data_IF_025497587319
#
_entry.id   IF_025497587319
#
_cell.length_a   1.000
_cell.length_b   1.000
_cell.length_c   1.000
_cell.angle_alpha   90.00
_cell.angle_beta   90.00
_cell.angle_gamma   90.00
#
_symmetry.space_group_name_H-M   'P 1'
#
loop_
_entity.id
_entity.type
_entity.pdbx_description
1 polymer ?
#
# COMPACT_ATOMS: atom_id res chain seq x y z
N UNK A 1 -8.26 -14.21 -18.86
CA UNK A 1 -7.00 -13.20 -18.48
C UNK A 1 -7.03 -12.00 -19.16
N UNK A 2 -7.98 -11.03 -18.44
CA UNK A 2 -8.79 -10.30 -19.46
C UNK A 2 -7.52 -8.79 -19.98
N UNK A 3 -8.04 -8.43 -20.98
CA UNK A 3 -7.01 -7.23 -21.41
C UNK A 3 -6.81 -6.14 -20.54
N UNK A 4 -7.27 -6.03 -19.97
CA UNK A 4 -7.32 -4.61 -18.64
C UNK A 4 -6.95 -4.96 -17.68
N UNK A 5 -6.70 -6.32 -17.40
CA UNK A 5 -5.80 -7.02 -16.23
C UNK A 5 -4.36 -6.53 -16.40
N UNK A 6 -4.35 -7.30 -17.66
CA UNK A 6 -2.98 -7.03 -18.27
C UNK A 6 -2.04 -5.72 -18.31
N UNK A 7 -3.30 -4.64 -18.84
CA UNK A 7 -2.79 -3.53 -18.91
C UNK A 7 -2.32 -2.81 -17.23
N UNK A 8 -3.51 -2.61 -16.61
CA UNK A 8 -3.05 -2.25 -15.16
C UNK A 8 -2.30 -2.67 -14.40
N UNK A 9 -1.95 -4.08 -14.70
CA UNK A 9 -0.95 -4.67 -13.94
C UNK A 9 0.69 -4.31 -14.78
N UNK A 10 0.71 -4.27 -15.81
CA UNK A 10 2.06 -3.23 -16.56
C UNK A 10 2.06 -2.27 -15.69
N UNK A 11 1.22 -1.51 -15.43
CA UNK A 11 1.05 0.23 -15.01
C UNK A 11 1.66 0.00 -13.36
N UNK A 12 1.05 -1.11 -12.65
CA UNK A 12 1.58 -1.41 -11.70
C UNK A 12 3.44 -1.41 -11.17
N UNK A 13 3.84 -2.52 -12.61
CA UNK A 13 5.30 -3.01 -12.38
C UNK A 13 6.00 -2.27 -13.28
N UNK A 14 5.68 -0.89 -14.65
CA UNK A 14 6.04 -0.61 -15.08
C UNK A 14 6.02 0.85 -15.25
N UNK A 15 5.18 1.49 -14.19
CA UNK A 15 4.66 2.94 -13.85
C UNK A 15 5.38 3.96 -13.01
N UNK A 16 6.13 3.03 -11.67
CA UNK A 16 7.35 3.36 -11.14
C UNK A 16 8.19 3.90 -11.56
N UNK A 17 8.58 3.47 -12.84
CA UNK A 17 9.67 4.28 -13.54
C UNK A 17 9.81 4.81 -14.49
N UNK A 18 8.39 5.26 -15.05
CA UNK A 18 8.84 6.44 -16.47
C UNK A 18 8.28 7.88 -16.03
N UNK A 19 7.99 8.28 -14.39
CA UNK A 19 7.90 9.22 -13.95
C UNK A 19 9.42 10.26 -13.61
N UNK A 20 10.34 9.61 -13.42
CA UNK A 20 11.70 9.60 -12.69
C UNK A 20 12.87 10.87 -13.86
N UNK A 21 11.79 11.77 -14.53
CA UNK A 21 12.67 12.25 -15.18
C UNK A 21 12.20 14.06 -15.25
N UNK A 22 11.64 14.18 -13.97
CA UNK A 22 11.64 15.54 -13.73
C UNK A 22 11.40 16.58 -12.25
N UNK A 23 12.60 16.41 -11.90
CA UNK A 23 12.91 17.52 -10.94
C UNK A 23 14.15 16.93 -9.68
N UNK A 24 15.10 18.39 -9.74
CA UNK A 24 16.12 17.54 -8.80
C UNK A 24 15.56 17.59 -6.99
N UNK A 25 16.23 16.54 -6.67
CA UNK A 25 15.86 16.46 -5.08
C UNK A 25 16.48 18.08 -4.51
N UNK A 26 15.54 18.43 -3.50
CA UNK A 26 15.59 19.69 -3.23
C UNK A 26 16.17 19.50 -1.35
N UNK A 27 17.07 19.58 -1.10
CA UNK A 27 17.54 19.97 0.48
C UNK A 27 16.69 19.12 1.13
N UNK A 28 18.12 18.78 2.38
CA UNK A 28 17.29 18.07 3.60
C UNK A 28 16.34 18.70 4.45
N UNK A 29 16.11 18.70 4.92
CA UNK A 29 15.10 19.16 6.17
C UNK A 29 15.86 19.24 7.19
N UNK A 30 16.27 20.39 7.86
CA UNK A 30 17.26 19.76 8.77
C UNK A 30 16.10 18.83 10.54
N UNK A 31 16.82 17.25 10.39
CA UNK A 31 16.39 16.62 10.93
C UNK A 31 16.07 15.78 10.31
N UNK A 32 15.75 14.37 10.89
CA UNK A 32 15.40 13.03 10.42
C UNK A 32 14.06 13.34 8.99
N UNK A 33 14.39 12.51 8.02
CA UNK A 33 13.40 12.69 7.13
C UNK A 33 11.87 11.59 6.96
N UNK A 34 12.32 10.70 8.24
CA UNK A 34 11.40 9.90 9.11
C UNK A 34 10.66 10.17 9.93
N UNK A 35 9.19 10.14 10.38
CA UNK A 35 8.81 10.64 11.45
C UNK A 35 9.39 9.61 12.47
N UNK A 36 9.01 9.87 13.94
CA UNK A 36 9.53 9.05 15.04
C UNK A 36 9.28 7.62 14.97
N UNK A 37 8.18 7.31 14.86
CA UNK A 37 7.39 5.89 14.88
C UNK A 37 8.54 4.98 13.54
N UNK A 38 8.70 5.74 12.55
CA UNK A 38 9.60 4.70 11.46
C UNK A 38 10.72 4.77 12.09
N UNK A 39 11.68 6.04 12.66
CA UNK A 39 12.93 6.07 12.84
C UNK A 39 12.86 5.11 14.19
N UNK A 40 11.64 4.59 15.07
CA UNK A 40 12.23 3.59 16.20
C UNK A 40 12.54 2.43 15.39
N UNK A 41 11.51 2.33 14.38
CA UNK A 41 10.89 1.01 13.71
C UNK A 41 12.48 0.68 12.81
N UNK A 42 13.20 1.59 11.97
CA UNK A 42 14.36 1.67 11.44
C UNK A 42 15.79 1.23 12.71
N UNK A 43 15.28 1.68 13.45
CA UNK A 43 16.65 1.22 14.22
C UNK A 43 16.58 0.18 15.11
N UNK A 44 15.30 -0.63 15.73
CA UNK A 44 15.55 -2.13 15.65
C UNK A 44 15.97 -2.71 14.37
N UNK A 45 15.25 -2.56 13.18
CA UNK A 45 15.53 -3.41 12.09
C UNK A 45 17.31 -3.15 11.82
N UNK A 46 17.59 -1.86 12.26
CA UNK A 46 19.34 -1.81 12.16
C UNK A 46 20.00 -2.48 13.66
N UNK A 47 19.30 -2.70 14.22
CA UNK A 47 19.87 -3.25 15.53
C UNK A 47 19.88 -4.55 15.33
N UNK A 48 18.73 -5.04 14.88
CA UNK A 48 19.02 -6.44 14.39
C UNK A 48 19.89 -7.44 13.48
N UNK A 49 19.59 -6.33 12.46
CA UNK A 49 20.78 -7.05 11.39
C UNK A 49 22.11 -6.83 11.84
N UNK A 50 22.58 -5.78 12.59
CA UNK A 50 24.03 -5.91 13.25
C UNK A 50 24.10 -6.87 14.61
N UNK A 51 22.89 -7.15 15.10
CA UNK A 51 23.30 -8.41 16.30
C UNK A 51 23.60 -9.79 15.58
N UNK A 52 22.94 -9.67 14.35
CA UNK A 52 23.27 -10.55 13.86
C UNK A 52 24.32 -11.16 12.92
N UNK A 53 25.19 -9.79 12.74
CA UNK A 53 26.44 -9.73 11.58
C UNK A 53 25.53 -9.80 10.33
N UNK A 54 24.52 -9.37 10.16
CA UNK A 54 23.89 -9.62 8.69
C UNK A 54 23.92 -7.85 8.31
N UNK A 55 23.83 -7.83 6.62
CA UNK A 55 23.27 -6.97 6.22
C UNK A 55 22.03 -6.30 6.22
N UNK A 56 21.56 -5.23 6.67
CA UNK A 56 20.59 -4.67 6.56
C UNK A 56 19.11 -4.76 5.17
N UNK A 57 18.42 -6.09 5.58
CA UNK A 57 17.65 -6.63 4.68
C UNK A 57 16.03 -5.71 4.53
N UNK A 58 15.35 -6.66 3.54
CA UNK A 58 13.85 -5.95 3.43
C UNK A 58 12.97 -6.66 4.85
N UNK A 59 13.88 -7.95 5.68
CA UNK A 59 13.45 -8.82 5.81
C UNK A 59 13.63 -8.35 7.63
N UNK A 60 14.74 -7.59 7.76
CA UNK A 60 14.70 -6.82 8.99
C UNK A 60 13.95 -5.41 9.33
N UNK A 61 13.58 -4.95 7.74
CA UNK A 61 12.59 -3.92 7.81
C UNK A 61 11.40 -4.21 8.06
N UNK A 62 11.15 -5.66 7.84
CA UNK A 62 9.80 -6.50 8.68
C UNK A 62 9.86 -6.07 9.96
N UNK A 63 10.72 -6.97 10.49
CA UNK A 63 11.31 -7.47 11.98
C UNK A 63 11.17 -6.03 12.59
N UNK A 64 11.74 -5.02 12.09
CA UNK A 64 11.59 -3.85 12.88
C UNK A 64 10.37 -3.14 12.73
N UNK A 65 9.57 -3.35 11.65
CA UNK A 65 7.79 -2.52 11.67
C UNK A 65 7.02 -3.54 12.02
N UNK A 66 7.32 -4.64 12.36
CA UNK A 66 6.76 -5.98 13.23
C UNK A 66 6.62 -5.40 14.69
N UNK A 67 7.60 -4.63 15.30
CA UNK A 67 7.63 -4.31 16.36
C UNK A 67 6.93 -3.10 16.89
N UNK A 68 6.23 -2.56 16.05
CA UNK A 68 5.55 -1.31 16.59
C UNK A 68 4.32 -1.45 16.53
N UNK A 69 3.61 -0.99 17.17
CA UNK A 69 2.29 -1.36 17.88
C UNK A 69 1.26 -0.83 17.09
N UNK A 70 1.26 -0.08 16.75
CA UNK A 70 0.41 0.35 15.47
C UNK A 70 0.06 -0.83 14.36
N UNK A 71 1.38 -1.42 13.70
CA UNK A 71 0.93 -2.11 13.04
C UNK A 71 0.81 -3.69 13.51
N UNK A 72 1.36 -3.76 14.87
CA UNK A 72 0.61 -5.11 15.64
C UNK A 72 -0.56 -4.92 15.61
N UNK A 73 -1.33 -3.79 15.82
CA UNK A 73 -2.83 -3.60 16.20
C UNK A 73 -3.49 -3.69 14.98
N UNK A 74 -3.20 -3.43 13.55
CA UNK A 74 -3.81 -3.77 12.74
C UNK A 74 -3.33 -5.08 12.01
N UNK A 75 -2.08 -5.92 12.38
CA UNK A 75 -2.48 -7.35 11.81
C UNK A 75 -3.36 -8.25 13.08
N UNK A 76 -3.73 -7.64 14.55
CA UNK A 76 -4.19 -8.29 14.98
C UNK A 76 -5.89 -8.63 14.22
N UNK A 77 -6.15 -6.95 14.28
CA UNK A 77 -7.23 -6.93 13.39
C UNK A 77 -7.53 -7.51 11.91
N UNK A 78 -7.13 -8.12 11.33
CA UNK A 78 -6.82 -8.69 10.39
C UNK A 78 -7.02 -9.94 10.38
N UNK A 79 -6.67 -10.51 11.57
CA UNK A 79 -6.66 -11.68 11.99
C UNK A 79 -5.56 -12.70 12.00
N UNK A 80 -4.21 -11.87 11.39
CA UNK A 80 -3.04 -13.08 12.00
C UNK A 80 -2.38 -13.23 13.25
N UNK A 81 -2.26 -14.35 13.45
CA UNK A 81 -1.05 -14.62 14.58
C UNK A 81 0.00 -14.10 14.41
N UNK A 82 0.45 -12.81 15.37
CA UNK A 82 1.21 -12.15 15.31
C UNK A 82 2.15 -12.90 15.71
N UNK A 83 2.47 -13.43 17.26
CA UNK A 83 3.64 -14.85 17.38
C UNK A 83 4.25 -15.36 16.85
N UNK A 84 2.96 -16.40 15.75
CA UNK A 84 3.16 -17.07 14.82
C UNK A 84 4.28 -16.68 13.62
N UNK A 85 3.86 -15.09 13.17
CA UNK A 85 4.40 -14.69 12.40
C UNK A 85 5.62 -14.05 12.47
N UNK A 86 5.80 -13.45 13.63
CA UNK A 86 7.35 -13.04 13.90
C UNK A 86 8.35 -14.25 14.30
N UNK A 87 7.43 -15.24 14.75
CA UNK A 87 8.55 -16.44 14.51
C UNK A 87 9.14 -16.66 13.34
N UNK A 88 8.29 -16.51 12.40
CA UNK A 88 8.65 -16.83 10.77
C UNK A 88 9.46 -15.67 10.44
N UNK A 89 9.23 -14.50 10.56
CA UNK A 89 9.96 -13.22 10.25
C UNK A 89 11.91 -13.66 11.09
N UNK A 90 12.01 -14.10 12.10
CA UNK A 90 12.82 -14.46 12.40
C UNK A 90 13.16 -15.88 12.00
N UNK A 91 12.49 -16.68 11.86
CA UNK A 91 13.32 -18.01 10.94
C UNK A 91 13.88 -17.46 9.23
N UNK A 92 13.04 -16.63 9.12
CA UNK A 92 13.34 -15.85 7.53
C UNK A 92 15.05 -15.64 8.03
N UNK A 93 15.34 -14.57 8.99
CA UNK A 93 16.13 -13.93 8.75
C UNK A 93 17.71 -14.83 9.43
N UNK A 94 17.37 -15.82 9.72
CA UNK A 94 18.26 -17.43 9.72
C UNK A 94 18.58 -17.14 11.16
N UNK A 95 19.89 -17.23 11.54
CA UNK A 95 21.15 -17.49 12.30
C UNK A 95 22.40 -16.57 11.78
N UNK A 96 22.63 -16.10 13.17
CA UNK A 96 23.65 -14.91 13.67
C UNK A 96 24.86 -15.82 12.84
N UNK A 97 25.61 -14.63 11.58
CA UNK A 97 26.90 -15.20 10.85
C UNK A 97 27.67 -14.40 10.97
N UNK A 98 29.14 -14.68 10.05
CA UNK A 98 30.17 -14.05 9.93
C UNK A 98 29.77 -12.10 9.64
N UNK A 99 30.26 -11.47 10.18
CA UNK A 99 29.69 -9.86 9.79
C UNK A 99 29.86 -9.47 8.64
N UNK A 100 28.17 -9.42 7.99
CA UNK A 100 27.88 -8.99 6.91
C UNK A 100 28.12 -7.27 6.70
N UNK A 101 28.86 -6.18 6.87
CA UNK A 101 28.34 -5.05 6.77
C UNK A 101 27.62 -4.49 5.70
N UNK A 102 26.76 -3.43 5.75
CA UNK A 102 25.88 -2.76 4.81
C UNK A 102 24.73 -2.83 5.01
N UNK A 103 24.16 -2.64 3.68
CA UNK A 103 22.39 -2.10 3.76
C UNK A 103 22.10 -3.12 1.73
N UNK A 104 21.20 -3.80 1.93
CA UNK A 104 20.59 -4.24 0.34
C UNK A 104 20.11 -3.11 -0.19
N UNK A 105 20.75 -3.66 -1.56
CA UNK A 105 20.32 -2.59 -2.97
C UNK A 105 18.33 -2.26 -2.59
N UNK A 106 17.33 -3.72 -2.20
CA UNK A 106 16.00 -3.94 -2.25
C UNK A 106 15.62 -2.33 -0.65
N UNK A 107 16.68 -2.43 0.49
CA UNK A 107 16.19 -1.38 1.46
C UNK A 107 16.75 -0.03 1.06
N UNK A 108 17.76 -0.20 0.16
CA UNK A 108 17.72 1.64 -0.83
C UNK A 108 16.62 1.81 -1.76
N UNK A 109 16.00 0.73 -2.30
CA UNK A 109 14.55 1.24 -3.32
C UNK A 109 13.43 1.67 -2.08
N UNK A 110 13.61 0.67 -0.84
CA UNK A 110 12.20 1.49 -0.14
C UNK A 110 12.42 2.75 0.18
N UNK A 111 13.61 2.97 0.85
CA UNK A 111 14.00 4.35 1.57
C UNK A 111 13.37 4.87 0.21
N UNK A 112 14.16 5.00 -0.85
CA UNK A 112 13.89 5.95 -1.83
C UNK A 112 12.21 6.50 -1.91
N UNK A 113 11.50 5.14 -2.27
CA UNK A 113 10.18 5.23 -2.75
C UNK A 113 9.50 5.64 -1.42
N UNK A 114 9.88 5.75 -0.03
CA UNK A 114 8.91 5.70 1.25
C UNK A 114 9.44 7.59 1.37
N UNK A 115 10.89 7.82 1.15
CA UNK A 115 11.08 9.28 1.00
C UNK A 115 10.15 10.18 -0.16
N UNK A 116 10.23 9.52 -1.41
CA UNK A 116 9.68 10.26 -2.20
C UNK A 116 7.82 10.17 -1.80
N UNK A 117 7.44 9.25 -1.59
CA UNK A 117 5.81 8.96 -1.24
C UNK A 117 5.63 10.54 -1.14
N UNK A 118 6.12 10.60 0.20
CA UNK A 118 6.04 11.17 1.85
C UNK A 118 6.60 12.93 1.29
N UNK A 119 7.34 13.15 0.51
CA UNK A 119 7.48 14.40 0.15
C UNK A 119 6.28 15.09 -1.15
N UNK A 120 6.02 14.21 -1.61
CA UNK A 120 4.55 14.23 -2.64
C UNK A 120 3.40 14.91 -1.60
N UNK A 121 3.57 14.39 -0.72
CA UNK A 121 2.16 14.27 0.15
C UNK A 121 2.57 15.83 1.31
N UNK A 122 3.76 16.42 0.97
CA UNK A 122 4.44 17.29 1.88
C UNK A 122 4.32 17.37 3.63
N UNK A 123 5.15 15.90 3.75
CA UNK A 123 5.19 14.89 5.49
C UNK A 123 6.54 13.84 4.95
N UNK A 124 6.45 14.06 6.68
CA UNK A 124 7.72 12.82 6.87
C UNK A 124 7.45 11.51 6.10
N UNK A 125 8.68 10.96 5.82
CA UNK A 125 8.05 9.72 5.57
C UNK A 125 7.86 8.56 6.97
N UNK A 126 6.76 7.80 6.64
CA UNK A 126 6.12 7.01 7.94
C UNK A 126 6.44 5.44 7.39
N UNK A 127 6.27 4.87 8.61
CA UNK A 127 6.34 3.54 9.32
C UNK A 127 5.12 2.46 8.05
N UNK A 128 4.13 3.65 7.41
CA UNK A 128 3.15 3.04 6.33
C UNK A 128 4.00 3.23 5.11
N UNK A 129 4.70 4.32 4.65
CA UNK A 129 5.80 4.10 3.74
C UNK A 129 6.32 3.11 3.84
N UNK A 130 7.02 2.90 4.28
CA UNK A 130 8.17 1.97 4.86
C UNK A 130 7.43 0.34 4.49
N UNK A 131 6.14 0.00 5.16
CA UNK A 131 5.06 -1.12 4.67
C UNK A 131 4.81 -0.44 3.11
N UNK A 132 4.80 -0.29 2.56
CA UNK A 132 4.17 0.08 1.28
C UNK A 132 5.19 -0.03 0.38
N UNK A 133 6.34 -0.24 0.56
CA UNK A 133 7.34 -0.49 -0.65
C UNK A 133 8.04 -1.89 -0.22
N UNK A 134 7.78 -2.45 1.09
CA UNK A 134 7.80 -4.27 0.94
C UNK A 134 8.09 -4.66 -0.24
N UNK A 135 6.77 -4.42 -1.20
CA UNK A 135 6.50 -5.31 -2.41
C UNK A 135 8.00 -5.32 -3.23
N UNK A 136 8.01 -6.95 -3.62
CA UNK A 136 9.32 -7.07 -4.40
C UNK A 136 10.07 -7.04 -3.99
N UNK A 137 10.11 -8.02 -2.46
CA UNK A 137 11.31 -8.38 -2.14
C UNK A 137 11.00 -9.81 -0.93
N UNK A 138 12.11 -9.95 -0.67
CA UNK A 138 12.37 -11.23 0.47
C UNK A 138 11.54 -10.99 1.61
N UNK A 139 10.77 -9.77 2.01
CA UNK A 139 9.84 -9.63 3.17
C UNK A 139 8.39 -9.81 2.86
N UNK A 140 8.12 -9.61 1.10
CA UNK A 140 7.15 -9.53 0.38
C UNK A 140 7.04 -11.49 0.52
N UNK A 141 7.91 -11.97 0.59
CA UNK A 141 7.92 -13.74 0.39
C UNK A 141 7.35 -14.14 1.64
N UNK A 142 8.00 -13.42 3.00
CA UNK A 142 7.45 -13.93 4.09
C UNK A 142 6.33 -13.70 4.52
N UNK A 143 5.79 -12.57 3.96
CA UNK A 143 4.52 -12.35 3.99
C UNK A 143 3.58 -13.27 3.51
N UNK A 144 4.06 -13.43 2.26
CA UNK A 144 2.93 -14.53 1.37
C UNK A 144 3.46 -15.86 2.15
N UNK A 145 4.35 -16.38 2.49
CA UNK A 145 4.48 -17.64 3.48
C UNK A 145 3.41 -17.96 4.34
N UNK A 146 3.39 -16.51 5.07
CA UNK A 146 2.63 -16.94 6.44
C UNK A 146 1.17 -16.19 6.24
N UNK A 147 0.56 -16.36 5.19
CA UNK A 147 -0.68 -15.74 4.46
C UNK A 147 -0.87 -14.33 4.93
N UNK A 148 -0.08 -14.02 5.21
CA UNK A 148 -0.21 -12.15 5.50
C UNK A 148 -0.52 -11.40 3.71
N UNK A 149 -1.52 -10.80 3.88
CA UNK A 149 -1.77 -10.41 2.91
C UNK A 149 -1.15 -8.45 3.25
N UNK A 150 0.14 -8.04 2.04
CA UNK A 150 0.72 -7.09 2.09
C UNK A 150 -0.13 -5.94 1.94
N UNK A 151 -0.99 -6.06 0.48
CA UNK A 151 -1.97 -4.61 0.56
C UNK A 151 -3.27 -4.59 1.47
N UNK A 152 -3.62 -5.97 2.28
CA UNK A 152 -4.85 -5.91 3.05
C UNK A 152 -4.09 -4.82 4.00
N UNK A 153 -3.05 -5.13 4.92
CA UNK A 153 -2.36 -4.66 6.02
C UNK A 153 -2.15 -3.17 5.35
N UNK A 154 -1.69 -3.10 4.34
CA UNK A 154 -1.24 -1.78 3.56
C UNK A 154 -2.88 -0.97 3.78
N UNK A 155 -3.84 -0.98 3.23
CA UNK A 155 -5.20 -0.67 3.31
C UNK A 155 -6.08 -0.63 4.48
N UNK A 156 -5.70 -1.06 5.35
CA UNK A 156 -6.07 -0.97 6.72
C UNK A 156 -5.16 0.00 7.77
N UNK A 157 -3.52 0.14 7.35
CA UNK A 157 -2.82 1.54 7.67
C UNK A 157 -3.32 2.53 7.06
N UNK A 158 -3.47 2.47 5.59
CA UNK A 158 -4.01 3.67 5.03
C UNK A 158 -5.24 4.50 5.54
N UNK A 159 -6.33 3.56 5.81
CA UNK A 159 -7.65 3.87 5.89
C UNK A 159 -8.16 3.70 7.11
N UNK A 160 -6.97 3.33 7.98
CA UNK A 160 -7.60 2.64 9.74
C UNK A 160 -8.92 2.33 9.84
N UNK A 161 -8.72 1.34 8.38
CA UNK A 161 -10.37 0.27 8.73
C UNK A 161 -10.49 -0.50 7.92
N UNK A 162 -10.98 -1.60 8.32
CA UNK A 162 -11.07 -2.80 6.95
C UNK A 162 -11.74 -2.34 5.70
N UNK A 163 -11.61 -3.10 4.46
CA UNK A 163 -12.80 -3.10 3.59
C UNK A 163 -14.01 -2.88 3.86
N UNK A 164 -14.93 -1.93 3.61
CA UNK A 164 -16.13 -1.90 4.46
C UNK A 164 -17.00 -3.06 3.49
N UNK A 165 -17.85 -3.87 4.43
CA UNK A 165 -19.04 -4.89 4.04
C UNK A 165 -19.79 -4.32 2.86
N UNK A 166 -20.15 -5.09 1.98
CA UNK A 166 -21.30 -4.68 1.33
C UNK A 166 -22.59 -5.45 1.21
N UNK A 167 -22.89 -6.25 2.23
CA UNK A 167 -24.08 -6.92 2.52
C UNK A 167 -25.25 -5.75 2.58
N UNK A 168 -24.94 -4.62 3.01
CA UNK A 168 -25.98 -3.51 3.17
C UNK A 168 -26.86 -3.15 1.52
N UNK A 169 -25.79 -3.56 0.94
CA UNK A 169 -26.50 -3.79 -0.31
C UNK A 169 -27.42 -4.53 -0.80
N UNK A 170 -27.58 -6.45 -0.13
CA UNK A 170 -27.90 -7.14 -0.21
C UNK A 170 -29.69 -7.02 0.00
N UNK A 171 -30.48 -6.82 -2.20
CA UNK A 171 -31.91 -6.91 -1.65
C UNK A 171 -32.18 -5.29 -1.21
N UNK A 172 -31.11 -4.35 -1.59
CA UNK A 172 -31.22 -2.98 -1.35
C UNK A 172 -31.88 -2.51 -2.95
N UNK A 173 -33.44 -1.61 -2.74
CA UNK A 173 -34.17 -1.50 -4.17
C UNK A 173 -33.55 0.14 -4.27
N UNK A 174 -33.13 1.39 -3.58
CA UNK A 174 -32.84 2.64 -3.42
C UNK A 174 -31.18 2.37 -4.45
N UNK A 175 -30.97 3.17 -5.25
CA UNK A 175 -29.60 3.79 -5.70
C UNK A 175 -28.68 4.33 -4.77
N UNK A 176 -27.26 3.93 -4.85
CA UNK A 176 -26.47 4.00 -4.31
C UNK A 176 -25.52 5.22 -4.85
N UNK A 177 -24.56 5.79 -3.87
CA UNK A 177 -23.17 6.64 -4.71
C UNK A 177 -21.84 5.35 -4.62
N UNK A 178 -21.69 5.20 -5.41
CA UNK A 178 -19.97 4.45 -5.26
C UNK A 178 -19.19 5.49 -5.40
N UNK A 179 -18.38 5.30 -4.15
CA UNK A 179 -17.06 6.83 -3.96
C UNK A 179 -15.64 5.97 -3.84
N UNK A 180 -15.12 6.65 -4.01
CA UNK A 180 -13.53 6.32 -3.95
C UNK A 180 -13.09 7.01 -2.76
N UNK A 181 -12.20 7.01 -2.19
CA UNK A 181 -11.05 7.80 -1.36
C UNK A 181 -9.32 7.92 -1.66
N UNK A 182 -8.70 9.25 -1.98
CA UNK A 182 -7.58 8.89 -2.08
C UNK A 182 -7.00 8.86 -1.29
N UNK A 183 -5.50 7.99 -1.68
CA UNK A 183 -4.79 7.23 -1.08
C UNK A 183 -3.07 7.73 -1.11
N UNK A 184 -1.94 7.79 -0.60
CA UNK A 184 -0.60 7.93 -1.60
C UNK A 184 -0.04 7.21 -2.10
N UNK A 185 -0.75 6.36 -2.30
CA UNK A 185 0.42 4.70 -3.45
C UNK A 185 -0.73 4.18 -3.94
N UNK A 186 -2.11 4.51 -4.38
CA UNK A 186 -2.65 4.47 -5.51
C UNK A 186 -1.99 5.61 -6.55
N UNK A 187 -1.77 5.03 -7.84
CA UNK A 187 -1.15 5.38 -8.68
C UNK A 187 -2.58 6.50 -9.62
N UNK A 188 -2.33 7.48 -10.03
CA UNK A 188 -3.21 7.72 -10.99
C UNK A 188 -4.20 7.36 -12.19
N UNK A 189 -2.72 6.95 -12.89
CA UNK A 189 -3.13 5.88 -14.06
C UNK A 189 -4.16 4.95 -13.72
N UNK A 190 -3.86 3.71 -12.46
CA UNK A 190 -4.30 2.69 -12.49
C UNK A 190 -6.29 3.40 -12.02
N UNK A 191 -5.95 4.49 -11.51
CA UNK A 191 -7.50 5.21 -11.27
C UNK A 191 -8.19 5.61 -12.56
N UNK A 192 -7.68 6.37 -13.26
CA UNK A 192 -8.26 6.16 -14.58
C UNK A 192 -8.45 5.12 -15.68
N UNK A 193 -7.55 3.86 -15.12
CA UNK A 193 -8.23 2.75 -16.30
C UNK A 193 -9.30 2.16 -15.31
N UNK A 194 -9.44 2.10 -14.32
CA UNK A 194 -10.80 1.93 -13.53
C UNK A 194 -11.64 2.54 -14.09
N UNK A 195 -11.68 3.86 -13.69
CA UNK A 195 -12.47 4.54 -14.38
C UNK A 195 -13.51 4.39 -15.81
N UNK A 196 -12.12 4.18 -16.76
CA UNK A 196 -12.79 3.51 -18.18
C UNK A 196 -13.01 2.54 -18.28
N UNK A 197 -12.64 1.62 -17.63
CA UNK A 197 -12.31 -0.10 -17.58
C UNK A 197 -14.07 -0.63 -17.11
N UNK A 198 -14.43 -0.26 -16.04
CA UNK A 198 -15.13 -0.36 -15.18
C UNK A 198 -16.24 0.38 -14.82
N UNK A 199 -16.62 1.53 -15.08
CA UNK A 199 -17.29 2.32 -14.89
C UNK A 199 -17.80 2.92 -16.36
N UNK A 200 -16.97 2.61 -17.56
CA UNK A 200 -16.83 3.24 -18.87
C UNK A 200 -17.27 4.92 -19.25
N UNK A 201 -16.29 5.75 -18.50
CA UNK A 201 -16.01 7.10 -18.77
C UNK A 201 -15.28 7.03 -20.13
N UNK A 202 -15.07 7.71 -20.50
CA UNK A 202 -14.16 8.89 -21.30
C UNK A 202 -13.01 8.76 -20.44
N UNK A 203 -11.38 9.03 -20.89
CA UNK A 203 -10.28 8.80 -20.57
C UNK A 203 -10.62 10.58 -20.12
N UNK A 204 -11.00 11.68 -20.90
CA UNK A 204 -11.22 13.01 -20.35
C UNK A 204 -11.78 12.61 -18.96
N UNK A 205 -12.86 12.51 -18.69
CA UNK A 205 -13.91 12.23 -17.64
C UNK A 205 -13.20 11.52 -17.02
N UNK A 206 -12.38 10.48 -17.19
CA UNK A 206 -11.62 9.48 -16.05
C UNK A 206 -10.48 10.75 -15.20
N UNK A 207 -10.32 10.95 -16.01
CA UNK A 207 -8.83 12.29 -15.64
C UNK A 207 -9.58 13.58 -14.89
N UNK A 208 -10.60 14.09 -14.73
CA UNK A 208 -11.82 14.94 -13.99
C UNK A 208 -11.68 14.06 -12.52
N UNK A 209 -12.19 13.17 -12.82
CA UNK A 209 -13.15 12.63 -11.87
C UNK A 209 -11.65 11.76 -10.63
N UNK A 210 -10.43 11.42 -11.49
CA UNK A 210 -9.31 11.02 -10.12
C UNK A 210 -8.96 12.54 -9.84
N UNK A 211 -8.86 13.37 -10.44
CA UNK A 211 -8.33 14.67 -9.89
C UNK A 211 -9.25 15.28 -9.07
N UNK A 212 -10.63 15.28 -9.11
CA UNK A 212 -11.36 15.78 -7.98
C UNK A 212 -11.05 14.48 -6.69
N UNK A 213 -11.06 13.86 -6.78
CA UNK A 213 -10.70 12.76 -5.96
C UNK A 213 -9.47 12.88 -5.15
N UNK A 214 -8.63 13.05 -5.67
CA UNK A 214 -7.18 13.82 -5.71
C UNK A 214 -7.40 14.84 -4.64
N UNK A 215 -7.75 16.13 -5.21
CA UNK A 215 -7.90 17.46 -4.57
C UNK A 215 -9.37 17.06 -3.23
N UNK A 216 -9.85 16.54 -3.08
CA UNK A 216 -10.62 16.55 -2.10
C UNK A 216 -11.07 15.55 -1.29
N UNK A 217 -9.70 14.45 -1.30
CA UNK A 217 -9.72 13.27 -0.65
C UNK A 217 -10.58 12.24 -1.23
N UNK A 218 -11.99 12.47 -1.45
CA UNK A 218 -12.61 12.02 -1.76
C UNK A 218 -13.67 12.27 -3.28
N UNK A 219 -14.25 11.24 -3.90
CA UNK A 219 -14.70 11.38 -5.42
C UNK A 219 -16.05 10.73 -5.51
N UNK A 220 -17.42 11.02 -5.97
CA UNK A 220 -18.35 10.21 -6.14
C UNK A 220 -18.33 9.86 -7.60
N UNK A 221 -18.08 8.75 -7.47
CA UNK A 221 -17.84 8.10 -9.01
C UNK A 221 -18.71 8.36 -9.78
N UNK A 222 -20.22 7.96 -9.06
CA UNK A 222 -21.54 7.88 -9.82
C UNK A 222 -22.51 7.21 -9.01
N UNK A 223 -24.03 7.07 -9.59
CA UNK A 223 -24.79 6.50 -8.55
C UNK A 223 -25.41 5.44 -9.43
N UNK A 224 -25.76 4.22 -8.85
CA UNK A 224 -25.68 3.36 -9.19
C UNK A 224 -26.83 2.15 -8.51
N UNK A 225 -27.68 1.35 -9.59
CA UNK A 225 -28.53 0.26 -8.55
C UNK A 225 -27.47 -0.38 -7.81
N UNK A 226 -28.26 -0.69 -6.63
CA UNK A 226 -26.61 -1.56 -5.43
C UNK A 226 -26.51 -2.75 -6.64
N UNK A 227 -26.96 -3.49 -6.65
CA UNK A 227 -26.68 -5.04 -7.42
C UNK A 227 -25.32 -4.66 -8.03
N UNK A 228 -25.86 -3.69 -9.11
CA UNK A 228 -24.59 -2.96 -10.36
C UNK A 228 -23.28 -2.55 -9.57
N UNK A 229 -23.74 -1.54 -8.15
CA UNK A 229 -22.70 -1.11 -7.49
C UNK A 229 -21.74 -2.11 -6.56
N UNK A 230 -22.35 -3.14 -6.17
CA UNK A 230 -22.16 -4.09 -5.40
C UNK A 230 -20.93 -5.13 -6.62
N UNK A 231 -21.27 -5.14 -7.95
CA UNK A 231 -20.97 -6.28 -8.50
C UNK A 231 -19.34 -5.00 -9.24
N UNK A 232 -19.45 -4.16 -9.31
CA UNK A 232 -18.41 -3.04 -9.62
C UNK A 232 -17.52 -2.82 -8.70
N UNK A 233 -17.71 -2.66 -7.57
CA UNK A 233 -17.01 -1.99 -6.47
C UNK A 233 -16.29 -3.91 -5.85
N UNK A 234 -17.17 -4.88 -6.14
CA UNK A 234 -16.68 -6.42 -6.17
C UNK A 234 -15.38 -6.13 -6.76
N UNK A 235 -15.14 -6.14 -8.25
CA UNK A 235 -14.59 -5.76 -9.34
C UNK A 235 -13.41 -5.13 -8.95
N UNK A 236 -13.57 -3.97 -8.74
CA UNK A 236 -12.60 -2.80 -8.12
C UNK A 236 -11.29 -2.99 -7.72
N UNK A 237 -12.27 -4.18 -6.22
CA UNK A 237 -10.96 -4.32 -5.21
C UNK A 237 -10.31 -5.50 -5.57
N UNK A 238 -11.05 -6.32 -6.19
CA UNK A 238 -9.60 -7.68 -6.72
C UNK A 238 -8.36 -7.09 -7.98
N UNK A 239 -9.13 -5.90 -8.34
CA UNK A 239 -8.13 -4.94 -9.44
C UNK A 239 -7.20 -4.44 -8.34
N UNK A 240 -7.53 -3.85 -7.41
CA UNK A 240 -6.60 -3.03 -6.70
C UNK A 240 -5.92 -4.20 -6.17
N UNK A 241 -6.42 -5.50 -5.14
CA UNK A 241 -5.63 -6.25 -4.36
C UNK A 241 -4.80 -6.52 -5.52
N UNK A 242 -4.81 -7.13 -6.95
CA UNK A 242 -3.99 -7.75 -7.59
C UNK A 242 -2.69 -6.95 -7.87
N UNK A 243 -2.81 -5.43 -8.09
CA UNK A 243 -2.45 -4.46 -8.59
C UNK A 243 -1.55 -3.46 -7.46
N UNK A 244 -1.38 -4.77 -6.16
CA UNK A 244 -0.53 -3.92 -4.90
C UNK A 244 -1.41 -2.45 -4.41
N UNK A 245 -2.46 -2.30 -4.94
CA UNK A 245 -2.90 -0.70 -4.30
C UNK A 245 -3.63 -0.63 -3.12
N UNK A 246 -3.60 0.00 -2.09
CA UNK A 246 -4.64 -0.06 -0.42
C UNK A 246 -6.09 0.71 -1.44
N UNK A 247 -6.29 0.87 -2.22
CA UNK A 247 -7.55 1.88 -2.92
C UNK A 247 -8.85 1.45 -2.18
N UNK A 248 -9.39 2.47 -1.80
CA UNK A 248 -10.57 2.28 -0.93
C UNK A 248 -11.66 2.59 -1.99
N UNK A 249 -12.79 2.30 -2.15
CA UNK A 249 -14.06 2.09 -3.07
C UNK A 249 -15.48 1.12 -1.72
N UNK A 250 -16.21 2.15 -1.77
CA UNK A 250 -17.47 1.98 -1.06
C UNK A 250 -18.67 2.52 -1.65
N UNK A 251 -19.52 2.36 -1.17
CA UNK A 251 -20.86 3.53 -1.16
C UNK A 251 -21.72 3.86 0.25
N UNK A 252 -22.00 5.19 -0.38
CA UNK A 252 -22.78 5.87 0.64
C UNK A 252 -23.81 6.44 0.63
N UNK A 253 -25.11 6.58 1.26
CA UNK A 253 -26.14 6.80 1.36
C UNK A 253 -26.69 7.80 0.44
N UNK A 254 -27.54 7.82 -0.74
CA UNK A 254 -27.73 9.50 -1.19
C UNK A 254 -28.59 10.37 -0.93
#
# INVERSE_FOLDING_TARGET
MDAVLLALAAAASAGGLWWFQSRPVRHELPGSAFDEDAEIALHVAKHEAVSRGQALSSVHLLFGLIQDEAIVAVLRDAGVDVEAFESAVLDALGKPGPMSAGVTERVHYIYAYALHSASHAERKASRVDLWAYLSDSDAESVLEAAGVSHVEILFRLCHNMAPPSLDALDGASAPVHVVLRNDDYTTRDFVCGLLTGTFGYTENDAEIRMMQTHTEGRGVVGRFRADDAKAKILKVRELARVAGHPLWIGIEPV
#
